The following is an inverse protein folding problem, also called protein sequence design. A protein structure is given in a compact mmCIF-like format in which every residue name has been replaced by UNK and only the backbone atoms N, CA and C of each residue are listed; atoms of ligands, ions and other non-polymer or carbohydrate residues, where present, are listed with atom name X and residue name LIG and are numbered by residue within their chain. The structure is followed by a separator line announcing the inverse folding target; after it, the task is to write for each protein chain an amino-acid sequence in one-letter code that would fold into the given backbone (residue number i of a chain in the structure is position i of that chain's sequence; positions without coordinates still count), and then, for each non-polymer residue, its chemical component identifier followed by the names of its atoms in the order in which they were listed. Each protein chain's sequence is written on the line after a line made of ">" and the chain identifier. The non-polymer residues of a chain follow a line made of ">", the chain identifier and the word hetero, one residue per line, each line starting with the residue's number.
data_IF_939733661008
#
_entry.id   IF_939733661008
#
_cell.length_a   1.000
_cell.length_b   1.000
_cell.length_c   1.000
_cell.angle_alpha   90.00
_cell.angle_beta   90.00
_cell.angle_gamma   90.00
#
_symmetry.space_group_name_H-M   'P 1'
#
loop_
_entity.id
_entity.type
_entity.pdbx_description
1 polymer ?
#
# COMPACT_ATOMS: atom_id res chain seq x y z
N UNK A 1 15.81 -17.09 3.72
CA UNK A 1 16.67 -15.94 3.54
C UNK A 1 17.21 -15.05 4.58
N UNK A 2 18.56 -15.52 5.21
CA UNK A 2 19.30 -14.67 6.21
C UNK A 2 19.27 -13.12 5.96
N UNK A 3 18.77 -12.28 5.97
CA UNK A 3 18.87 -11.21 5.36
C UNK A 3 20.30 -10.49 6.36
N UNK A 4 21.08 -9.36 4.97
CA UNK A 4 21.97 -8.91 6.14
C UNK A 4 22.02 -7.95 7.04
N UNK A 5 20.79 -7.70 7.36
CA UNK A 5 20.21 -6.38 8.28
C UNK A 5 20.35 -7.84 9.85
N UNK A 6 20.30 -8.99 9.55
CA UNK A 6 20.30 -9.31 10.92
C UNK A 6 21.65 -8.93 11.40
N UNK A 7 22.37 -8.91 10.90
CA UNK A 7 23.75 -8.32 11.91
C UNK A 7 23.96 -6.67 11.89
N UNK A 8 22.85 -6.21 11.73
CA UNK A 8 22.94 -4.61 12.68
C UNK A 8 21.68 -4.33 13.78
N UNK A 9 22.38 -3.57 14.41
CA UNK A 9 21.82 -2.88 15.61
C UNK A 9 20.39 -2.78 15.28
N UNK A 10 19.37 -2.56 16.44
CA UNK A 10 17.71 -2.76 16.31
C UNK A 10 17.36 -1.48 16.23
N UNK A 11 18.08 -0.43 16.42
CA UNK A 11 17.69 1.19 16.27
C UNK A 11 18.25 1.65 14.22
N UNK A 12 19.03 0.65 13.57
CA UNK A 12 19.68 0.74 12.44
C UNK A 12 18.92 0.25 11.93
N UNK A 13 18.65 -1.02 12.28
CA UNK A 13 17.48 -2.19 11.58
C UNK A 13 15.67 -1.57 11.04
N UNK A 14 15.52 -0.74 12.06
CA UNK A 14 14.02 -0.22 12.47
C UNK A 14 14.09 0.92 11.42
N UNK A 15 15.33 1.83 11.52
CA UNK A 15 15.24 3.16 10.27
C UNK A 15 15.29 2.57 9.06
N UNK A 16 16.23 1.80 9.08
CA UNK A 16 16.36 0.97 7.78
C UNK A 16 15.21 0.54 6.68
N UNK A 17 14.05 -0.41 7.88
CA UNK A 17 12.82 -0.71 7.27
C UNK A 17 12.02 0.69 7.10
N UNK A 18 12.06 1.46 7.73
CA UNK A 18 10.90 2.49 8.05
C UNK A 18 11.06 2.89 6.32
N UNK A 19 12.60 3.74 5.91
CA UNK A 19 12.74 4.10 4.88
C UNK A 19 12.43 2.85 3.51
N UNK A 20 12.91 2.04 3.82
CA UNK A 20 12.38 1.22 2.59
C UNK A 20 11.05 1.22 1.97
N UNK A 21 10.84 0.67 3.00
CA UNK A 21 8.95 0.38 3.20
C UNK A 21 8.58 1.66 2.72
N UNK A 22 8.84 2.65 3.09
CA UNK A 22 7.94 3.84 2.85
C UNK A 22 8.56 4.24 1.38
N UNK A 23 9.81 3.94 1.33
CA UNK A 23 9.80 4.03 -0.27
C UNK A 23 9.27 3.31 -1.48
N UNK A 24 8.94 1.77 -0.87
CA UNK A 24 9.08 0.94 -2.14
C UNK A 24 7.33 1.49 -1.55
N UNK A 25 6.37 1.15 -0.83
CA UNK A 25 5.01 2.32 -0.66
C UNK A 25 4.65 2.57 -2.06
N UNK A 26 5.41 3.78 -2.20
CA UNK A 26 5.24 5.07 -3.16
C UNK A 26 5.62 4.64 -4.29
N UNK A 27 6.54 3.90 -4.89
CA UNK A 27 6.64 3.25 -6.09
C UNK A 27 5.69 2.44 -6.36
N UNK A 28 5.36 1.38 -5.65
CA UNK A 28 3.86 0.75 -5.58
C UNK A 28 2.89 1.39 -6.07
N UNK A 29 2.59 2.50 -5.12
CA UNK A 29 1.01 3.12 -5.50
C UNK A 29 1.67 4.09 -6.43
N UNK A 30 2.52 4.42 -6.93
CA UNK A 30 2.60 5.01 -8.67
C UNK A 30 2.53 4.29 -9.33
N UNK A 31 2.67 2.99 -9.82
CA UNK A 31 2.76 1.95 -10.49
C UNK A 31 1.46 1.72 -11.86
N UNK A 32 -0.11 2.18 -10.80
CA UNK A 32 -1.07 2.16 -11.35
C UNK A 32 -1.39 3.60 -11.91
N UNK A 33 -0.41 4.64 -11.82
CA UNK A 33 -0.71 6.26 -12.10
C UNK A 33 -0.08 6.39 -13.12
N UNK A 34 1.19 5.40 -13.74
CA UNK A 34 2.14 5.51 -14.36
C UNK A 34 1.21 6.08 -15.88
N UNK A 35 1.81 7.18 -16.67
CA UNK A 35 0.69 7.49 -17.69
C UNK A 35 1.18 6.48 -18.97
N UNK A 36 1.43 5.54 -18.82
CA UNK A 36 1.78 4.31 -20.12
C UNK A 36 0.49 3.14 -19.55
N UNK A 37 0.38 3.26 -18.45
CA UNK A 37 -1.27 2.27 -18.17
C UNK A 37 -2.62 2.58 -18.05
N UNK A 38 -2.90 2.55 -19.31
CA UNK A 38 -4.18 3.27 -19.69
C UNK A 38 -5.64 2.47 -19.36
N UNK A 39 -5.32 1.39 -18.62
CA UNK A 39 -6.26 0.76 -18.07
C UNK A 39 -6.09 -0.85 -17.07
N UNK A 40 -6.57 -0.72 -16.16
CA UNK A 40 -6.03 -1.64 -14.94
C UNK A 40 -7.47 -2.84 -15.17
N UNK A 41 -7.32 -4.08 -15.13
CA UNK A 41 -8.16 -5.40 -15.17
C UNK A 41 -8.07 -6.04 -13.68
N UNK A 42 -9.00 -6.39 -13.40
CA UNK A 42 -9.62 -7.24 -11.76
C UNK A 42 -8.77 -8.03 -11.46
N UNK A 43 -7.76 -9.02 -13.05
CA UNK A 43 -7.27 -10.06 -12.25
C UNK A 43 -5.54 -9.19 -12.04
N UNK A 44 -5.24 -7.84 -12.51
CA UNK A 44 -4.24 -6.80 -12.48
C UNK A 44 -4.33 -6.35 -10.78
N UNK A 45 -5.81 -5.74 -10.29
CA UNK A 45 -5.91 -5.51 -8.87
C UNK A 45 -5.91 -6.48 -8.11
N UNK A 46 -6.11 -7.87 -8.60
CA UNK A 46 -5.84 -9.14 -7.19
C UNK A 46 -4.79 -9.34 -7.19
N UNK A 47 -3.71 -9.15 -8.43
CA UNK A 47 -2.33 -10.22 -8.34
C UNK A 47 -1.38 -8.86 -7.42
N UNK A 48 -1.67 -7.27 -7.92
CA UNK A 48 -1.48 -6.57 -6.69
C UNK A 48 -1.91 -6.37 -5.80
N UNK A 49 -2.92 -6.78 -4.76
CA UNK A 49 -3.38 -7.18 -4.00
C UNK A 49 -2.74 -7.84 -2.96
N UNK A 50 -2.56 -9.23 -3.83
CA UNK A 50 -2.22 -10.57 -3.04
C UNK A 50 -0.65 -10.27 -2.81
N UNK A 51 0.30 -9.75 -3.91
CA UNK A 51 1.45 -9.01 -3.64
C UNK A 51 1.58 -7.96 -2.19
N UNK A 52 0.68 -7.04 -2.68
CA UNK A 52 0.54 -6.17 -0.92
C UNK A 52 0.25 -6.81 0.23
N UNK A 53 -0.94 -7.96 0.05
CA UNK A 53 -0.71 -8.87 1.10
C UNK A 53 0.53 -10.00 1.87
N UNK A 54 1.06 -9.91 0.99
CA UNK A 54 2.69 -10.85 1.20
C UNK A 54 3.11 -9.60 1.84
N UNK A 55 3.32 -8.30 1.81
CA UNK A 55 4.52 -7.53 2.12
C UNK A 55 3.78 -7.23 3.58
N UNK A 56 2.88 -6.71 3.56
CA UNK A 56 2.00 -6.43 5.26
C UNK A 56 2.40 -7.87 6.03
N UNK A 57 1.97 -9.14 5.65
CA UNK A 57 2.59 -10.17 6.45
C UNK A 57 3.79 -10.51 6.79
N UNK A 58 4.80 -10.27 5.93
CA UNK A 58 5.86 -9.82 6.01
C UNK A 58 6.86 -8.93 6.99
N UNK A 59 5.47 -7.66 7.09
CA UNK A 59 6.10 -6.50 7.86
C UNK A 59 5.73 -6.55 9.17
N UNK A 60 4.41 -7.56 9.57
CA UNK A 60 3.68 -7.72 10.22
C UNK A 60 4.77 -8.87 11.63
N UNK A 61 5.65 -9.81 10.98
CA UNK A 61 6.57 -10.91 11.22
C UNK A 61 7.52 -10.00 12.20
N UNK A 62 7.92 -8.86 11.57
CA UNK A 62 9.03 -8.29 12.01
C UNK A 62 8.85 -7.55 13.67
N UNK A 63 9.83 -7.21 14.43
CA UNK A 63 9.97 -7.25 15.72
C UNK A 63 9.09 -5.72 16.01
N UNK A 64 9.28 -4.91 15.21
CA UNK A 64 8.23 -3.69 15.16
C UNK A 64 7.11 -3.73 13.87
N UNK A 65 6.60 -4.70 14.06
CA UNK A 65 5.72 -4.92 12.62
C UNK A 65 4.74 -3.94 12.62
N UNK A 66 4.29 -3.51 14.00
CA UNK A 66 3.06 -2.97 14.31
C UNK A 66 3.19 -1.19 13.67
N UNK A 67 4.34 -0.73 14.32
CA UNK A 67 5.07 0.68 13.47
C UNK A 67 4.80 0.53 12.14
N UNK A 68 5.76 -0.40 11.59
CA UNK A 68 6.09 -0.75 10.23
C UNK A 68 5.20 -0.95 9.05
N UNK A 69 3.77 -1.37 9.64
CA UNK A 69 2.48 -1.55 8.67
C UNK A 69 1.56 -0.20 8.61
N UNK A 70 2.12 0.88 9.27
CA UNK A 70 1.11 2.31 9.81
C UNK A 70 1.99 2.74 8.41
N UNK A 71 3.43 2.87 7.91
CA UNK A 71 3.44 3.25 6.53
C UNK A 71 3.17 2.27 5.42
N UNK A 72 2.29 1.04 5.49
CA UNK A 72 1.98 0.89 4.24
C UNK A 72 0.28 0.95 4.54
N UNK A 73 -0.05 1.59 5.42
CA UNK A 73 -1.67 2.00 5.91
C UNK A 73 -2.61 2.16 4.58
N UNK A 74 -1.85 3.53 3.94
CA UNK A 74 -2.30 3.83 2.75
C UNK A 74 -1.90 3.19 1.10
N UNK A 75 -0.92 2.03 1.14
CA UNK A 75 -1.39 1.28 0.18
C UNK A 75 -1.94 0.26 0.07
N UNK A 76 -2.35 -0.20 1.46
CA UNK A 76 -3.67 -1.00 1.85
C UNK A 76 -5.03 -0.01 1.57
N UNK A 77 -5.11 0.43 1.55
CA UNK A 77 -6.37 1.12 1.92
C UNK A 77 -6.32 1.65 0.04
N UNK A 78 -5.65 1.70 -0.33
CA UNK A 78 -5.68 2.11 -1.84
C UNK A 78 -6.06 1.27 -2.72
N UNK A 79 -5.27 -0.29 -2.45
CA UNK A 79 -5.51 -1.18 -2.65
C UNK A 79 -7.12 -1.96 -2.55
N UNK A 80 -7.68 -2.05 -1.37
CA UNK A 80 -8.70 -2.38 -1.17
C UNK A 80 -9.49 -1.15 -1.80
N UNK A 81 -9.35 0.04 -2.20
CA UNK A 81 -10.12 1.17 -3.00
C UNK A 81 -10.48 0.10 -4.35
N UNK A 82 -9.11 -0.21 -5.35
CA UNK A 82 -9.18 -0.85 -6.26
C UNK A 82 -10.13 -1.83 -6.10
N UNK A 83 -9.94 -3.11 -5.56
CA UNK A 83 -10.82 -4.36 -5.16
C UNK A 83 -12.23 -3.75 -5.06
N UNK A 84 -12.77 -3.05 -4.69
CA UNK A 84 -14.34 -2.46 -4.15
C UNK A 84 -15.03 -2.89 -5.23
N UNK A 85 -16.07 -3.31 -5.69
CA UNK A 85 -17.27 -3.25 -6.40
C UNK A 85 -17.90 -2.26 -6.27
N UNK A 86 -17.96 -1.38 -5.61
CA UNK A 86 -18.55 -0.10 -5.84
C UNK A 86 -17.43 0.97 -4.76
N UNK A 87 -17.32 1.63 -6.17
CA UNK A 87 -16.28 2.70 -6.03
C UNK A 87 -17.18 4.07 -5.55
N UNK A 88 -18.43 4.44 -5.90
CA UNK A 88 -18.92 5.37 -5.37
C UNK A 88 -18.68 5.43 -3.69
N UNK A 89 -18.43 4.70 -2.88
CA UNK A 89 -18.61 4.67 -1.45
C UNK A 89 -16.78 5.27 -1.06
N UNK A 90 -16.16 6.38 -2.19
CA UNK A 90 -15.41 6.79 -2.22
C UNK A 90 -15.29 7.87 -1.89
N UNK A 91 -16.71 8.75 -3.19
CA UNK A 91 -16.88 10.13 -3.07
C UNK A 91 -18.33 10.08 -1.69
N UNK A 92 -18.31 9.22 -1.08
CA UNK A 92 -19.02 9.86 0.16
C UNK A 92 -18.07 9.98 1.07
N UNK A 93 -18.65 11.37 2.16
CA UNK A 93 -16.85 11.48 2.87
C UNK A 93 -17.21 10.99 4.16
N UNK A 94 -18.49 10.02 4.32
CA UNK A 94 -18.09 9.28 5.86
C UNK A 94 -17.60 8.12 5.93
N UNK A 95 -18.00 7.18 4.19
CA UNK A 95 -17.52 5.71 4.13
C UNK A 95 -16.07 6.12 3.81
N UNK A 96 -15.79 7.05 2.63
CA UNK A 96 -14.04 7.91 2.67
C UNK A 96 -13.40 7.79 4.04
N UNK A 97 -14.04 8.44 5.19
CA UNK A 97 -12.90 8.74 5.99
C UNK A 97 -13.02 7.67 6.87
N UNK A 98 -13.94 6.64 6.93
CA UNK A 98 -13.90 5.40 7.18
C UNK A 98 -13.11 4.47 7.07
N UNK A 99 -12.98 3.92 5.80
CA UNK A 99 -12.57 2.89 4.96
C UNK A 99 -11.22 3.23 4.00
N UNK A 100 -11.13 4.47 3.74
CA UNK A 100 -10.42 4.89 2.76
C UNK A 100 -9.34 6.59 3.50
N UNK A 101 -9.19 6.87 4.45
CA UNK A 101 -8.73 8.04 4.79
C UNK A 101 -7.23 8.34 4.97
N UNK A 102 -6.72 7.62 4.47
CA UNK A 102 -5.39 7.04 3.89
C UNK A 102 -5.37 7.56 2.38
N UNK A 103 -5.88 7.18 1.91
CA UNK A 103 -5.93 7.13 0.06
C UNK A 103 -6.07 8.75 -0.07
N UNK A 104 -4.71 9.22 -1.11
CA UNK A 104 -4.84 10.25 -1.44
C UNK A 104 -5.48 10.94 -2.45
N UNK A 105 -6.10 12.35 -1.91
CA UNK A 105 -7.92 12.78 -2.30
C UNK A 105 -7.51 12.66 -4.06
N UNK A 106 -5.97 13.15 -4.31
CA UNK A 106 -5.76 13.23 -5.97
C UNK A 106 -6.39 12.36 -6.59
N UNK A 107 -5.04 11.09 -6.39
CA UNK A 107 -4.92 9.76 -6.66
C UNK A 107 -5.93 8.84 -7.19
N UNK A 108 -6.84 8.42 -5.52
CA UNK A 108 -8.24 7.87 -5.70
C UNK A 108 -9.00 7.72 -7.04
N UNK A 109 -9.65 9.29 -7.29
CA UNK A 109 -10.16 9.76 -8.56
C UNK A 109 -9.86 8.87 -9.57
N UNK A 110 -7.88 9.11 -10.00
CA UNK A 110 -7.33 9.05 -11.01
C UNK A 110 -7.17 7.44 -11.16
N UNK A 111 -7.41 6.54 -10.17
CA UNK A 111 -7.00 5.21 -10.16
C UNK A 111 -8.64 4.30 -10.35
N UNK A 112 -9.70 5.37 -9.96
CA UNK A 112 -11.30 4.59 -10.63
C UNK A 112 -11.31 4.85 -11.83
N UNK A 113 -10.42 5.57 -12.82
CA UNK A 113 -10.48 5.93 -14.24
C UNK A 113 -9.83 5.02 -14.61
N UNK A 114 -8.91 4.56 -14.39
CA UNK A 114 -8.18 3.33 -15.12
C UNK A 114 -9.22 2.03 -15.28
#
# INVERSE_FOLDING_TARGET
>A
MNSTLLGLPREIKELIYFDALSHAANKILALPLAPDIKHINSNGVTALAQDVQYLTEFVSSLENGQMLRENLEELQQTISLMESDNHEEFFDISIRNKKYGRVDAINGPMLLEK
#
